data_IF_304741201134
#
_entry.id   IF_304741201134
#
_cell.length_a   1.000
_cell.length_b   1.000
_cell.length_c   1.000
_cell.angle_alpha   90.00
_cell.angle_beta   90.00
_cell.angle_gamma   90.00
#
_symmetry.space_group_name_H-M   'P 1'
#
loop_
_entity.id
_entity.type
_entity.pdbx_description
1 polymer ?
#
# COMPACT_ATOMS: atom_id res chain seq x y z
N UNK A 1 -0.12 -2.24 -4.90
CA UNK A 1 -0.52 -1.05 -4.67
C UNK A 1 0.33 -0.12 -4.73
N UNK A 2 -0.03 1.10 -4.92
CA UNK A 2 0.99 2.85 -4.77
C UNK A 2 0.46 2.74 -3.51
N UNK A 3 1.48 2.97 -2.62
CA UNK A 3 1.00 3.42 -1.50
C UNK A 3 2.03 5.00 -1.58
N UNK A 4 1.06 6.24 -0.73
CA UNK A 4 1.39 7.50 -0.49
C UNK A 4 1.89 7.61 0.55
N UNK A 5 2.49 8.35 1.32
CA UNK A 5 2.88 8.92 2.66
C UNK A 5 3.34 10.49 2.38
N UNK A 6 3.21 11.38 3.43
CA UNK A 6 3.60 12.57 3.74
C UNK A 6 4.07 12.60 5.38
N UNK A 7 5.96 13.05 4.79
CA UNK A 7 6.90 13.17 5.73
C UNK A 7 7.21 14.87 5.70
N UNK A 8 7.29 15.50 6.98
CA UNK A 8 7.30 16.80 6.55
C UNK A 8 6.94 17.82 5.58
N UNK A 9 5.49 17.30 5.27
CA UNK A 9 4.85 18.34 4.23
C UNK A 9 5.21 17.82 3.06
N UNK A 10 6.62 16.68 2.87
CA UNK A 10 6.37 16.27 1.15
C UNK A 10 6.06 14.72 1.04
N UNK A 11 5.31 14.95 -0.36
CA UNK A 11 4.40 13.49 -0.60
C UNK A 11 6.11 12.08 -0.95
N UNK A 12 5.56 11.50 -0.43
CA UNK A 12 6.63 10.18 -1.29
C UNK A 12 5.41 9.01 -1.72
N UNK A 13 5.58 8.57 -2.76
CA UNK A 13 5.21 7.29 -3.24
C UNK A 13 5.67 6.17 -3.70
N UNK A 14 5.52 4.87 -3.43
CA UNK A 14 6.25 3.80 -3.84
C UNK A 14 5.13 2.31 -4.05
N UNK A 15 5.27 1.43 -4.81
CA UNK A 15 5.09 -0.16 -5.20
C UNK A 15 5.18 -0.73 -3.24
N UNK A 16 4.09 -1.23 -2.94
CA UNK A 16 4.13 -2.37 -1.97
C UNK A 16 3.45 -3.55 -2.21
N UNK A 17 3.37 -4.67 -1.57
CA UNK A 17 2.43 -5.82 -1.89
C UNK A 17 1.06 -5.75 -0.97
N UNK A 18 0.47 -5.59 -1.14
CA UNK A 18 -1.22 -6.07 -1.02
C UNK A 18 -0.79 -7.29 -0.30
N UNK A 19 -0.76 -7.78 0.93
CA UNK A 19 -0.88 -8.93 1.95
C UNK A 19 -2.29 -9.54 1.62
N UNK A 20 -3.28 -8.80 2.21
CA UNK A 20 -4.41 -8.94 2.47
C UNK A 20 -5.96 -8.00 2.55
N UNK A 21 -6.78 -8.06 2.42
CA UNK A 21 -7.90 -6.98 2.44
C UNK A 21 -8.70 -7.92 3.94
N UNK A 22 -8.50 -7.32 5.04
CA UNK A 22 -9.46 -7.68 6.34
C UNK A 22 -10.11 -6.27 6.91
N UNK A 23 -11.17 -7.28 7.77
CA UNK A 23 -11.82 -5.62 8.26
C UNK A 23 -12.06 -4.40 7.41
N UNK A 24 -12.26 -4.72 6.54
CA UNK A 24 -12.45 -2.68 5.36
C UNK A 24 -10.95 -1.82 5.76
N UNK A 25 -9.85 -2.82 5.85
CA UNK A 25 -8.56 -2.45 5.99
C UNK A 25 -7.46 -3.09 4.77
N UNK A 26 -6.36 -2.86 4.17
CA UNK A 26 -5.72 -3.25 3.28
C UNK A 26 -4.18 -4.10 4.51
N UNK A 27 -4.01 -4.80 4.23
CA UNK A 27 -2.86 -5.06 4.80
C UNK A 27 -1.83 -5.49 4.11
N UNK A 28 -0.31 -4.19 4.56
CA UNK A 28 0.94 -4.71 3.91
C UNK A 28 2.09 -5.21 5.09
N UNK A 29 2.75 -5.60 4.38
CA UNK A 29 4.07 -5.78 5.63
C UNK A 29 5.09 -4.47 4.46
N UNK A 30 6.32 -3.75 5.82
CA UNK A 30 7.14 -3.55 5.44
C UNK A 30 8.38 -2.97 6.68
N UNK A 31 9.23 -2.60 6.24
CA UNK A 31 10.41 -2.31 7.34
C UNK A 31 9.92 -1.33 8.14
N UNK A 32 10.20 -1.13 9.25
CA UNK A 32 9.06 -0.22 10.22
C UNK A 32 10.51 1.03 10.58
N UNK A 33 11.98 0.79 10.03
CA UNK A 33 13.01 1.80 9.82
C UNK A 33 12.99 2.56 8.69
N UNK A 34 12.21 2.17 8.00
CA UNK A 34 11.94 2.84 6.08
C UNK A 34 11.52 3.84 6.18
N UNK A 35 11.85 5.22 5.32
CA UNK A 35 11.40 6.25 5.21
C UNK A 35 9.70 6.22 5.55
N UNK A 36 9.09 5.30 4.82
CA UNK A 36 7.75 5.20 4.65
C UNK A 36 6.92 4.74 6.28
N UNK A 37 7.73 3.75 6.63
CA UNK A 37 7.19 3.25 8.38
C UNK A 37 7.69 4.41 9.19
N UNK A 38 8.99 5.19 9.17
CA UNK A 38 8.79 6.51 10.05
C UNK A 38 7.66 7.70 9.71
N UNK A 39 7.15 7.59 8.11
CA UNK A 39 6.06 8.59 8.20
C UNK A 39 4.85 8.24 8.42
N UNK A 40 4.77 6.94 8.21
CA UNK A 40 2.89 6.18 8.76
C UNK A 40 3.38 6.40 10.18
N UNK A 41 4.46 6.36 10.81
CA UNK A 41 4.66 6.46 12.11
C UNK A 41 4.15 7.69 13.06
N UNK A 42 4.88 9.14 12.00
CA UNK A 42 4.77 9.92 12.29
C UNK A 42 3.00 11.07 12.05
N UNK A 43 2.72 10.46 10.69
CA UNK A 43 1.59 10.65 10.08
C UNK A 43 0.60 9.66 9.63
N UNK A 44 -0.25 9.08 10.76
CA UNK A 44 -1.03 7.96 10.00
C UNK A 44 -1.83 7.98 8.69
N UNK A 45 -1.83 9.30 8.17
CA UNK A 45 -2.47 9.79 6.83
C UNK A 45 -2.05 9.05 5.59
N UNK A 46 -2.38 8.06 5.08
CA UNK A 46 -1.90 7.27 3.85
C UNK A 46 -2.99 7.25 2.76
N UNK A 47 -2.11 7.03 1.51
CA UNK A 47 -3.06 6.85 -0.04
C UNK A 47 -2.67 5.39 -0.16
N UNK A 48 -3.69 5.34 -0.89
CA UNK A 48 -3.24 3.64 -1.62
C UNK A 48 -3.94 3.49 -2.78
N UNK A 49 -3.19 3.80 -3.99
CA UNK A 49 -3.78 3.83 -5.33
C UNK A 49 -3.33 2.34 -6.28
N UNK A 50 -4.73 1.94 -6.74
CA UNK A 50 -4.44 0.45 -7.29
C UNK A 50 -4.54 1.07 -8.77
N UNK A 51 -3.41 0.34 -9.64
CA UNK A 51 -3.75 0.96 -10.89
C UNK A 51 -4.13 -0.66 -11.90
N UNK A 52 -5.62 -0.56 -12.16
CA UNK A 52 -5.81 -1.46 -13.21
C UNK A 52 -5.48 -1.44 -14.73
N UNK A 53 -4.28 -2.14 -15.25
CA UNK A 53 -3.70 -2.55 -16.55
C UNK A 53 -4.44 -3.66 -16.30
N UNK A 54 -5.92 -3.86 -17.35
CA UNK A 54 -6.20 -4.66 -17.89
C UNK A 54 -7.36 -5.57 -16.83
N UNK A 55 -8.46 -5.46 -16.61
CA UNK A 55 -9.47 -6.43 -16.22
C UNK A 55 -10.10 -7.23 -17.36
N UNK A 56 -9.19 -8.41 -17.66
CA UNK A 56 -9.47 -9.25 -18.77
C UNK A 56 -9.09 -10.93 -18.14
N UNK A 57 -9.64 -11.44 -17.81
CA UNK A 57 -9.91 -12.93 -17.97
C UNK A 57 -9.36 -13.37 -16.11
N UNK A 58 -10.62 -13.93 -15.97
CA UNK A 58 -10.22 -15.12 -14.88
C UNK A 58 -9.45 -15.10 -14.40
N UNK A 59 -9.25 -15.12 -12.92
CA UNK A 59 -8.07 -16.25 -11.92
C UNK A 59 -9.05 -17.23 -11.55
N UNK A 60 -9.02 -18.32 -12.06
CA UNK A 60 -9.31 -19.58 -11.29
C UNK A 60 -8.08 -19.50 -10.62
N UNK A 61 -7.83 -19.95 -9.13
CA UNK A 61 -7.26 -20.75 -8.41
C UNK A 61 -7.68 -22.29 -8.27
N UNK A 62 -6.97 -23.26 -9.19
CA UNK A 62 -8.12 -24.67 -8.79
C UNK A 62 -7.15 -25.26 -7.64
N UNK A 63 -7.76 -25.62 -6.72
CA UNK A 63 -6.97 -26.63 -5.42
C UNK A 63 -6.87 -27.92 -5.88
#
# INVERSE_FOLDING_TARGET
>A
MTLSTVENNAPSSRVVLLKEIKDRSLVFFTNYDSNKGRAISDNPNVCASFFGLHWKDKLFLKE
#
